data_IF_523475553021
#
_entry.id   IF_523475553021
#
_cell.length_a   1.000
_cell.length_b   1.000
_cell.length_c   1.000
_cell.angle_alpha   90.00
_cell.angle_beta   90.00
_cell.angle_gamma   90.00
#
_symmetry.space_group_name_H-M   'P 1'
#
loop_
_entity.id
_entity.type
_entity.pdbx_description
1 polymer ?
#
# COMPACT_ATOMS: atom_id res chain seq x y z
N UNK A 1 9.60 -35.96 -1.32
CA UNK A 1 8.77 -34.94 -0.39
C UNK A 1 9.37 -34.58 0.76
N UNK A 2 10.51 -35.02 1.57
CA UNK A 2 10.88 -34.87 2.62
C UNK A 2 12.22 -33.49 2.35
N UNK A 3 12.60 -33.99 1.14
CA UNK A 3 14.08 -33.11 0.50
C UNK A 3 13.77 -31.31 0.13
N UNK A 4 11.99 -31.63 -0.47
CA UNK A 4 11.40 -30.42 -0.42
C UNK A 4 11.13 -29.51 0.22
N UNK A 5 10.19 -30.19 1.80
CA UNK A 5 10.28 -29.46 2.76
C UNK A 5 11.26 -29.28 3.76
N UNK A 6 12.52 -29.77 3.87
CA UNK A 6 13.75 -29.50 4.11
C UNK A 6 14.10 -27.94 3.29
N UNK A 7 14.14 -28.37 2.15
CA UNK A 7 14.86 -27.30 1.45
C UNK A 7 14.18 -25.57 1.86
N UNK A 8 12.46 -25.80 1.48
CA UNK A 8 11.73 -24.98 1.95
C UNK A 8 11.90 -24.24 3.57
N UNK A 9 12.12 -25.05 4.45
CA UNK A 9 12.58 -24.82 6.08
C UNK A 9 13.73 -24.17 6.18
N UNK A 10 14.61 -24.89 5.37
CA UNK A 10 16.40 -24.07 5.60
C UNK A 10 16.52 -22.63 4.85
N UNK A 11 15.19 -22.55 3.89
CA UNK A 11 15.47 -21.36 2.90
C UNK A 11 14.35 -20.25 2.91
N UNK A 12 13.67 -20.25 4.06
CA UNK A 12 12.42 -19.89 4.25
C UNK A 12 12.18 -18.69 3.34
N UNK A 13 12.89 -17.19 3.23
CA UNK A 13 13.14 -15.99 2.72
C UNK A 13 12.76 -16.72 1.46
N UNK A 14 13.85 -17.40 0.69
CA UNK A 14 13.78 -17.65 -0.92
C UNK A 14 12.45 -18.60 -1.37
N UNK A 15 12.06 -19.47 -0.20
CA UNK A 15 10.45 -20.35 -0.61
C UNK A 15 9.52 -18.95 -0.46
N UNK A 16 9.55 -17.90 0.49
CA UNK A 16 8.49 -17.03 0.20
C UNK A 16 8.84 -16.31 -1.25
N UNK A 17 9.95 -16.02 -1.28
CA UNK A 17 9.87 -15.59 -2.57
C UNK A 17 9.15 -15.70 -4.08
N UNK A 18 9.35 -17.56 -3.98
CA UNK A 18 8.96 -18.35 -4.96
C UNK A 18 7.76 -18.33 -4.89
N UNK A 19 6.97 -18.27 -3.88
CA UNK A 19 5.74 -18.44 -4.05
C UNK A 19 4.69 -16.85 -4.05
N UNK A 20 5.37 -15.97 -3.54
CA UNK A 20 5.05 -14.71 -4.05
C UNK A 20 4.98 -14.83 -5.35
N UNK A 21 5.95 -15.11 -6.10
CA UNK A 21 6.16 -14.79 -7.48
C UNK A 21 5.55 -15.51 -8.39
N UNK A 22 4.96 -17.27 -7.56
CA UNK A 22 4.13 -17.65 -8.18
C UNK A 22 2.57 -17.15 -8.49
N UNK A 23 2.54 -16.99 -7.01
CA UNK A 23 1.17 -16.21 -7.22
C UNK A 23 1.14 -15.07 -8.25
N UNK A 24 1.84 -14.25 -8.12
CA UNK A 24 2.15 -13.30 -9.13
C UNK A 24 1.71 -13.61 -10.85
N UNK A 25 2.60 -14.70 -10.94
CA UNK A 25 2.58 -15.47 -12.18
C UNK A 25 1.01 -15.66 -12.58
N UNK A 26 0.83 -16.30 -11.68
CA UNK A 26 -1.26 -16.76 -11.40
C UNK A 26 -1.90 -15.58 -11.82
N UNK A 27 -1.42 -14.96 -11.17
CA UNK A 27 -2.81 -13.68 -11.12
C UNK A 27 -2.48 -12.96 -12.53
N UNK A 28 -1.80 -12.34 -13.07
CA UNK A 28 -0.77 -11.82 -14.00
C UNK A 28 -1.78 -13.17 -15.28
N UNK A 29 -1.88 -14.65 -14.96
CA UNK A 29 -2.05 -15.05 -15.99
C UNK A 29 -3.26 -14.86 -16.10
N UNK A 30 -4.64 -14.71 -15.01
CA UNK A 30 -5.98 -14.62 -14.52
C UNK A 30 -6.52 -13.61 -14.91
N UNK A 31 -5.44 -12.35 -14.65
CA UNK A 31 -5.93 -10.96 -15.38
C UNK A 31 -5.86 -10.86 -16.89
N UNK A 32 -5.00 -11.32 -17.68
CA UNK A 32 -5.02 -11.62 -19.12
C UNK A 32 -6.21 -12.10 -19.78
N UNK A 33 -6.35 -13.42 -19.33
CA UNK A 33 -7.40 -15.09 -19.62
C UNK A 33 -8.55 -14.65 -19.34
N UNK A 34 -9.11 -14.43 -18.26
CA UNK A 34 -10.27 -14.32 -17.16
C UNK A 34 -10.64 -12.31 -17.71
N UNK A 35 -10.34 -11.55 -17.09
CA UNK A 35 -10.57 -10.61 -16.88
C UNK A 35 -10.21 -9.54 -18.15
N UNK A 36 -9.62 -10.07 -19.45
CA UNK A 36 -8.99 -8.97 -20.99
C UNK A 36 -8.05 -8.13 -20.47
N UNK A 37 -7.40 -8.45 -19.35
CA UNK A 37 -6.66 -7.35 -18.73
C UNK A 37 -7.00 -6.04 -18.26
N UNK A 38 -8.53 -5.89 -17.86
CA UNK A 38 -9.00 -5.09 -17.60
C UNK A 38 -8.41 -4.78 -15.54
N UNK A 39 -8.83 -5.97 -15.38
CA UNK A 39 -8.06 -5.87 -13.77
C UNK A 39 -6.87 -6.21 -13.35
N UNK A 40 -5.91 -5.56 -13.14
CA UNK A 40 -4.13 -5.56 -13.01
C UNK A 40 -4.10 -6.68 -11.72
N UNK A 41 -2.79 -7.45 -12.54
CA UNK A 41 -2.57 -8.75 -11.42
C UNK A 41 -2.68 -8.87 -9.91
N UNK A 42 -2.04 -7.21 -9.68
CA UNK A 42 -1.50 -7.38 -8.13
C UNK A 42 -2.66 -6.89 -7.30
N UNK A 43 -4.00 -6.56 -8.18
CA UNK A 43 -5.14 -6.32 -7.31
C UNK A 43 -6.00 -7.90 -6.92
N UNK A 44 -5.70 -9.25 -7.82
CA UNK A 44 -5.80 -10.56 -8.13
C UNK A 44 -5.14 -11.00 -6.86
N UNK A 45 -4.35 -10.69 -6.81
CA UNK A 45 -2.88 -11.34 -6.25
C UNK A 45 -3.31 -10.98 -4.35
N UNK A 46 -3.60 -9.55 -4.10
CA UNK A 46 -3.71 -9.31 -2.58
C UNK A 46 -5.31 -10.35 -2.55
N UNK A 47 -6.07 -10.49 -3.37
CA UNK A 47 -7.71 -11.00 -2.95
C UNK A 47 -7.18 -12.67 -2.36
N UNK A 48 -6.41 -13.10 -3.66
CA UNK A 48 -5.45 -14.14 -3.44
C UNK A 48 -5.21 -14.56 -2.02
N UNK A 49 -4.20 -13.67 -1.58
CA UNK A 49 -3.60 -13.50 0.17
C UNK A 49 -4.62 -13.51 0.83
N UNK A 50 -5.23 -12.34 1.07
CA UNK A 50 -6.68 -12.20 1.99
C UNK A 50 -7.04 -13.55 1.99
N UNK A 51 -7.67 -14.09 0.74
CA UNK A 51 -8.35 -15.58 1.17
C UNK A 51 -7.44 -16.66 1.57
N UNK A 52 -6.47 -16.73 1.06
CA UNK A 52 -5.19 -17.52 1.89
C UNK A 52 -5.15 -17.58 3.21
N UNK A 53 -4.94 -16.27 3.70
CA UNK A 53 -4.80 -15.72 5.04
C UNK A 53 -6.00 -16.25 5.86
N UNK A 54 -7.49 -15.63 5.73
CA UNK A 54 -7.82 -16.17 6.31
C UNK A 54 -8.46 -18.01 6.14
N UNK A 55 -8.10 -18.55 5.01
CA UNK A 55 -8.39 -19.91 5.05
C UNK A 55 -7.51 -20.91 5.93
N UNK A 56 -5.82 -20.00 6.03
CA UNK A 56 -4.98 -20.48 7.15
C UNK A 56 -5.61 -19.91 8.49
N UNK A 57 -5.76 -19.01 8.79
CA UNK A 57 -6.35 -19.18 10.27
C UNK A 57 -7.03 -19.46 10.74
N UNK A 58 -8.46 -20.15 9.38
CA UNK A 58 -9.29 -21.03 9.98
C UNK A 58 -8.54 -22.36 10.80
N UNK A 59 -7.89 -22.61 9.31
CA UNK A 59 -7.24 -24.16 9.56
C UNK A 59 -6.15 -24.31 10.87
N UNK A 60 -5.10 -23.85 10.96
CA UNK A 60 -4.37 -23.47 12.27
C UNK A 60 -4.93 -23.06 13.54
N UNK A 61 -5.72 -21.99 13.91
CA UNK A 61 -6.22 -21.88 14.94
C UNK A 61 -5.27 -20.57 15.25
N UNK A 62 -4.99 -19.88 14.59
CA UNK A 62 -3.56 -18.64 14.69
C UNK A 62 -4.09 -17.60 14.22
N UNK A 63 -3.48 -16.75 14.65
CA UNK A 63 -3.93 -15.21 14.35
C UNK A 63 -2.82 -14.42 13.10
N UNK A 64 -1.73 -15.05 12.89
CA UNK A 64 -0.81 -14.45 11.98
C UNK A 64 -1.19 -15.32 10.69
N UNK A 65 -2.35 -15.65 9.90
CA UNK A 65 -2.37 -16.30 8.71
C UNK A 65 -1.77 -17.37 8.42
N UNK A 66 -1.23 -17.21 7.04
CA UNK A 66 -1.11 -18.13 6.11
C UNK A 66 0.84 -18.29 7.24
N UNK A 67 1.59 -17.58 7.90
CA UNK A 67 2.61 -17.59 8.73
C UNK A 67 2.93 -19.27 9.59
N UNK A 68 1.30 -18.97 10.18
CA UNK A 68 1.05 -20.32 11.16
C UNK A 68 1.65 -21.33 10.73
N UNK A 69 1.71 -21.49 8.86
CA UNK A 69 1.80 -22.81 8.95
C UNK A 69 3.54 -23.09 8.35
N UNK A 70 3.95 -23.64 8.51
CA UNK A 70 5.93 -23.78 9.14
C UNK A 70 6.03 -23.86 7.97
N UNK A 71 5.96 -24.04 6.61
CA UNK A 71 6.26 -24.06 4.89
C UNK A 71 6.56 -22.48 4.61
N UNK A 72 5.30 -21.60 5.51
CA UNK A 72 5.36 -20.70 4.94
C UNK A 72 6.07 -19.38 5.99
N UNK A 73 6.48 -19.66 6.68
CA UNK A 73 6.65 -18.70 8.16
C UNK A 73 7.80 -17.72 7.24
N UNK A 74 8.61 -18.06 6.03
CA UNK A 74 9.02 -17.07 5.48
C UNK A 74 8.53 -15.76 5.05
N UNK A 75 7.13 -16.03 4.46
CA UNK A 75 6.16 -14.80 4.30
C UNK A 75 6.32 -13.87 5.14
N UNK A 76 6.31 -14.29 6.53
CA UNK A 76 6.56 -13.57 7.70
C UNK A 76 7.11 -12.92 7.51
N UNK A 77 9.01 -13.06 7.20
CA UNK A 77 9.99 -12.23 7.04
C UNK A 77 9.63 -11.34 5.88
N UNK A 78 9.26 -11.95 4.58
CA UNK A 78 9.00 -11.11 3.34
C UNK A 78 8.24 -9.97 3.76
N UNK A 79 7.01 -10.30 4.50
CA UNK A 79 5.92 -8.93 4.81
C UNK A 79 6.23 -8.47 6.10
N UNK A 80 7.41 -8.54 6.79
CA UNK A 80 7.83 -7.93 7.85
C UNK A 80 8.45 -6.60 7.78
N UNK A 81 8.33 -5.71 9.29
CA UNK A 81 9.15 -4.51 8.93
C UNK A 81 10.47 -4.35 8.20
N UNK A 82 11.29 -5.10 8.57
CA UNK A 82 12.47 -4.84 7.88
C UNK A 82 12.86 -4.89 6.40
N UNK A 83 12.00 -5.73 5.57
CA UNK A 83 11.96 -5.71 4.34
C UNK A 83 10.74 -4.65 3.67
N UNK A 84 9.87 -4.72 4.39
CA UNK A 84 9.18 -3.31 4.07
C UNK A 84 9.80 -1.99 4.45
N UNK A 85 10.56 -1.98 5.49
CA UNK A 85 11.42 -0.95 5.17
C UNK A 85 12.76 -0.05 4.28
N UNK A 86 13.23 -1.41 3.74
CA UNK A 86 14.30 -1.92 2.87
C UNK A 86 13.71 -1.77 1.54
N UNK A 87 12.50 -1.96 1.38
CA UNK A 87 11.81 -1.64 -0.17
C UNK A 87 11.31 -0.32 -0.06
N UNK A 88 11.16 0.37 1.13
CA UNK A 88 10.94 1.96 0.75
C UNK A 88 12.38 2.67 0.77
N UNK A 89 13.07 2.39 1.32
CA UNK A 89 14.65 3.06 0.99
C UNK A 89 15.11 2.40 0.41
N UNK A 90 15.01 1.32 -0.73
CA UNK A 90 15.42 1.46 -2.26
C UNK A 90 14.66 2.33 -2.87
N UNK A 91 13.42 2.16 -2.74
CA UNK A 91 12.61 2.91 -3.77
C UNK A 91 12.69 4.35 -3.66
N UNK A 92 13.08 5.23 -2.94
CA UNK A 92 13.83 6.70 -2.20
C UNK A 92 14.76 6.76 -3.30
N UNK A 93 15.54 5.59 -3.08
CA UNK A 93 17.08 5.42 -4.04
C UNK A 93 16.70 5.32 -5.82
N UNK A 94 15.74 5.31 -6.01
CA UNK A 94 15.42 4.92 -7.59
C UNK A 94 14.83 6.53 -8.06
N UNK A 95 14.66 7.32 -7.03
CA UNK A 95 13.64 8.93 -7.38
C UNK A 95 14.50 9.29 -8.13
N UNK A 96 14.68 10.23 -9.37
CA UNK A 96 15.03 10.72 -10.33
C UNK A 96 15.51 11.95 -9.94
N UNK A 97 16.13 12.73 -9.16
CA UNK A 97 15.98 14.24 -8.30
C UNK A 97 15.51 14.91 -9.39
N UNK A 98 16.26 14.95 -10.82
CA UNK A 98 16.14 15.41 -12.58
C UNK A 98 14.76 16.05 -12.38
N UNK A 99 13.75 14.83 -12.52
CA UNK A 99 12.44 14.46 -12.66
C UNK A 99 11.60 14.39 -11.20
N UNK A 100 12.06 14.56 -10.30
CA UNK A 100 11.62 14.96 -9.40
C UNK A 100 11.09 16.47 -9.25
N UNK A 101 12.52 17.11 -9.74
CA UNK A 101 12.63 19.05 -10.03
C UNK A 101 11.53 19.45 -10.88
N UNK A 102 10.92 18.12 -11.77
CA UNK A 102 10.18 18.88 -12.89
C UNK A 102 8.12 18.57 -12.12
N UNK A 103 8.27 17.83 -11.22
CA UNK A 103 6.76 18.30 -10.35
C UNK A 103 6.70 19.56 -10.04
N UNK A 104 7.83 19.93 -9.40
CA UNK A 104 8.10 21.27 -9.20
C UNK A 104 7.07 21.64 -8.08
N UNK A 105 6.35 23.15 -7.71
CA UNK A 105 5.69 23.43 -6.56
C UNK A 105 4.13 22.80 -6.88
N UNK A 106 3.82 22.23 -8.03
CA UNK A 106 2.37 21.17 -8.14
C UNK A 106 2.78 20.24 -7.39
N UNK A 107 3.68 19.29 -8.16
CA UNK A 107 4.08 17.87 -7.45
C UNK A 107 4.00 18.28 -5.76
N UNK A 108 4.28 19.76 -5.67
CA UNK A 108 4.67 19.71 -3.58
C UNK A 108 3.27 19.81 -3.10
N UNK A 109 2.31 20.63 -3.95
CA UNK A 109 0.82 21.05 -3.50
C UNK A 109 0.05 19.38 -3.53
N UNK A 110 0.25 18.77 -4.48
CA UNK A 110 -0.28 17.62 -4.78
C UNK A 110 -0.71 16.74 -3.55
N UNK A 111 1.38 16.45 -3.37
CA UNK A 111 1.30 15.36 -2.37
C UNK A 111 1.29 16.08 -1.23
N UNK A 112 0.80 17.26 -0.34
CA UNK A 112 0.54 17.98 0.85
C UNK A 112 -0.75 17.31 0.79
N UNK A 113 -1.42 17.59 -0.73
CA UNK A 113 -3.09 17.44 -0.32
C UNK A 113 -3.77 16.40 -0.34
N UNK A 114 -2.75 15.59 -1.30
CA UNK A 114 -2.63 13.81 -1.33
C UNK A 114 -2.46 13.00 -0.20
N UNK A 115 -1.76 13.75 1.10
CA UNK A 115 -1.64 12.97 2.19
C UNK A 115 -2.23 13.95 3.02
N UNK A 116 -2.80 15.56 3.26
CA UNK A 116 -3.67 15.73 4.32
C UNK A 116 -4.79 15.39 4.17
N UNK A 117 -5.66 15.51 2.97
CA UNK A 117 -6.56 15.19 2.75
C UNK A 117 -7.70 13.61 3.16
N UNK A 118 -6.60 12.38 2.31
CA UNK A 118 -6.96 10.99 2.82
C UNK A 118 -6.93 11.01 4.59
N UNK A 119 -5.64 11.33 4.69
CA UNK A 119 -5.81 11.41 6.78
C UNK A 119 -7.38 11.78 7.38
N UNK A 120 -7.18 13.44 7.08
CA UNK A 120 -8.72 13.79 7.64
C UNK A 120 -9.46 12.58 7.32
N UNK A 121 -9.49 12.33 6.27
CA UNK A 121 -11.33 11.47 5.60
C UNK A 121 -11.02 10.29 6.71
N UNK A 122 -9.95 9.63 6.32
CA UNK A 122 -9.28 8.45 7.42
C UNK A 122 -10.06 8.61 9.07
N UNK A 123 -9.43 9.42 9.32
CA UNK A 123 -9.18 9.67 10.86
C UNK A 123 -11.04 10.23 11.14
N UNK A 124 -11.57 10.62 10.67
CA UNK A 124 -12.88 11.40 10.66
C UNK A 124 -13.61 9.51 10.77
N UNK A 125 -13.60 8.85 9.75
CA UNK A 125 -14.36 7.74 9.67
C UNK A 125 -13.49 6.68 11.05
N UNK A 126 -12.38 7.06 11.54
CA UNK A 126 -11.72 6.32 12.30
C UNK A 126 -12.74 6.56 13.56
N UNK A 127 -13.01 7.96 14.04
CA UNK A 127 -14.11 8.28 14.84
C UNK A 127 -15.39 8.07 14.57
N UNK A 128 -15.62 8.54 13.72
CA UNK A 128 -17.17 8.09 13.01
C UNK A 128 -17.48 6.57 13.88
N UNK A 129 -16.29 5.25 13.15
CA UNK A 129 -17.02 3.63 13.97
C UNK A 129 -16.07 3.70 15.15
N UNK A 130 -15.86 4.92 16.46
CA UNK A 130 -15.85 4.84 17.22
C UNK A 130 -14.79 4.53 18.52
N UNK A 131 -13.60 4.65 17.11
CA UNK A 131 -12.18 5.01 17.73
C UNK A 131 -11.89 6.39 18.41
N UNK A 132 -11.23 5.95 19.69
CA UNK A 132 -11.74 7.65 20.60
C UNK A 132 -10.16 8.34 20.72
N UNK A 133 -8.97 7.03 21.06
CA UNK A 133 -7.47 7.31 21.36
C UNK A 133 -7.09 7.86 19.88
N UNK A 134 -6.00 8.62 20.54
CA UNK A 134 -5.25 9.45 19.13
C UNK A 134 -4.60 9.02 18.58
N UNK A 135 -3.55 7.30 18.98
CA UNK A 135 -3.15 6.45 18.42
C UNK A 135 -3.69 5.19 17.46
N UNK A 136 -5.20 4.98 17.62
CA UNK A 136 -5.59 4.61 16.89
C UNK A 136 -6.33 5.65 15.66
N UNK A 137 -6.72 6.62 16.20
CA UNK A 137 -7.37 7.38 14.93
C UNK A 137 -6.31 7.87 13.74
N UNK A 138 -5.16 8.39 14.71
CA UNK A 138 -3.78 8.36 13.74
C UNK A 138 -2.98 7.46 12.79
N UNK A 139 -3.47 6.44 13.64
CA UNK A 139 -3.17 4.91 12.36
C UNK A 139 -3.74 4.83 11.68
N UNK A 140 -5.16 4.72 11.60
CA UNK A 140 -6.22 4.56 10.57
C UNK A 140 -6.22 5.66 9.73
N UNK A 141 -6.51 6.69 10.37
CA UNK A 141 -5.90 8.04 9.29
C UNK A 141 -4.41 7.72 8.05
N UNK A 142 -3.53 7.29 8.47
CA UNK A 142 -2.29 7.08 8.41
C UNK A 142 -2.24 5.92 7.08
N UNK A 143 -3.46 4.80 7.47
CA UNK A 143 -3.64 3.90 6.57
C UNK A 143 -3.79 4.27 5.19
N UNK A 144 -5.22 5.50 5.48
CA UNK A 144 -5.57 6.12 4.45
C UNK A 144 -4.42 6.92 3.21
N UNK A 145 -3.44 7.67 3.89
CA UNK A 145 -2.60 7.98 3.50
C UNK A 145 -1.60 7.19 2.39
N UNK A 146 -1.43 6.06 3.02
CA UNK A 146 -0.91 4.94 1.93
C UNK A 146 -1.11 3.26 3.32
N UNK A 147 -0.63 2.08 2.33
CA UNK A 147 -0.60 0.74 3.16
C UNK A 147 0.32 0.65 4.10
N UNK A 148 1.64 1.51 3.50
CA UNK A 148 2.69 1.83 4.41
C UNK A 148 2.86 2.63 5.41
N UNK A 149 2.26 3.63 5.25
CA UNK A 149 2.22 4.56 6.24
C UNK A 149 1.68 4.70 7.49
N UNK A 150 0.26 3.53 7.18
CA UNK A 150 -0.80 3.06 8.39
C UNK A 150 -0.13 2.17 9.54
N UNK A 151 0.96 1.27 8.88
CA UNK A 151 1.81 0.32 9.97
C UNK A 151 2.71 0.70 10.00
N UNK A 152 3.43 1.72 9.40
CA UNK A 152 5.08 2.24 10.21
C UNK A 152 4.54 3.56 11.13
N UNK A 153 3.50 3.93 10.91
CA UNK A 153 2.75 5.00 12.22
C UNK A 153 2.38 4.44 13.28
N UNK A 154 1.29 3.12 12.90
CA UNK A 154 0.87 2.29 14.06
C UNK A 154 1.98 2.04 15.15
N UNK A 155 3.03 1.02 13.94
CA UNK A 155 4.26 0.56 14.93
C UNK A 155 5.34 1.72 15.91
N UNK A 156 5.49 2.66 15.06
CA UNK A 156 6.03 3.85 16.42
C UNK A 156 5.38 4.57 17.24
N UNK A 157 4.07 4.57 17.09
CA UNK A 157 2.91 5.12 18.28
C UNK A 157 2.33 4.02 19.19
N UNK A 158 2.70 2.47 18.91
CA UNK A 158 2.11 2.08 19.77
C UNK A 158 0.75 1.10 19.36
N UNK A 159 0.68 0.92 18.75
CA UNK A 159 -0.86 0.82 18.20
C UNK A 159 -0.99 -0.94 18.19
N UNK A 160 -2.40 -1.10 18.57
CA UNK A 160 -2.71 -2.83 18.37
C UNK A 160 -2.50 -3.39 16.89
N UNK A 161 -1.97 -4.44 17.16
CA UNK A 161 -2.33 -5.68 15.70
C UNK A 161 -3.25 -4.79 15.05
N UNK A 162 -4.65 -5.46 15.35
CA UNK A 162 -6.21 -5.26 14.89
C UNK A 162 -6.18 -3.88 14.23
N UNK A 163 -5.69 -3.01 14.79
CA UNK A 163 -5.61 -1.34 14.32
C UNK A 163 -4.90 -1.34 13.12
N UNK A 164 -3.44 -1.87 13.57
CA UNK A 164 -2.35 -2.12 12.06
C UNK A 164 -3.03 -2.58 11.17
N UNK A 165 -3.33 -3.78 11.45
CA UNK A 165 -4.12 -3.95 10.06
C UNK A 165 -5.26 -4.09 9.10
N UNK A 166 -6.16 -3.11 10.06
CA UNK A 166 -7.38 -2.06 9.55
C UNK A 166 -6.51 -0.77 8.93
N UNK A 167 -5.18 0.01 9.21
CA UNK A 167 -4.55 0.53 8.52
C UNK A 167 -3.98 0.19 7.01
N UNK A 168 -3.33 -0.70 7.02
CA UNK A 168 -3.16 -1.69 5.81
C UNK A 168 -4.23 -2.01 4.99
N UNK A 169 -5.54 -2.93 5.14
CA UNK A 169 -6.69 -2.43 4.41
C UNK A 169 -7.42 -1.34 3.83
N UNK A 170 -7.40 -0.56 4.53
CA UNK A 170 -7.66 0.83 4.55
C UNK A 170 -7.00 1.56 3.08
N UNK A 171 -5.59 1.02 3.26
CA UNK A 171 -4.41 1.86 2.62
C UNK A 171 -4.37 0.79 1.17
N UNK A 172 -4.65 -0.65 0.86
CA UNK A 172 -5.35 -1.60 -0.19
C UNK A 172 -6.62 -1.36 -0.60
N UNK A 173 -7.65 -0.60 0.16
CA UNK A 173 -8.86 -0.96 -0.37
C UNK A 173 -8.52 0.67 -1.51
N UNK A 174 -8.31 1.87 -1.08
CA UNK A 174 -7.57 3.27 -1.60
C UNK A 174 -7.12 2.69 -2.70
N UNK A 175 -5.86 1.56 -2.92
CA UNK A 175 -5.12 1.36 -4.35
C UNK A 175 -5.86 0.37 -4.98
N UNK A 176 -6.56 -0.44 -4.54
CA UNK A 176 -7.61 -1.07 -5.79
C UNK A 176 -8.44 -0.09 -6.66
N UNK A 177 -9.29 0.64 -5.70
CA UNK A 177 -10.01 1.25 -6.03
C UNK A 177 -9.68 2.85 -6.81
N UNK A 178 -7.83 3.39 -6.75
CA UNK A 178 -7.60 3.99 -7.57
C UNK A 178 -7.07 3.44 -8.86
N UNK A 179 -6.91 1.86 -8.76
CA UNK A 179 -6.36 1.44 -10.07
C UNK A 179 -7.60 1.04 -10.64
N UNK A 180 -9.07 0.89 -10.47
CA UNK A 180 -10.32 -0.09 -11.23
C UNK A 180 -10.63 1.31 -11.49
N UNK A 181 -10.67 2.27 -10.95
CA UNK A 181 -11.31 3.85 -10.81
C UNK A 181 -11.10 4.74 -11.93
N UNK A 182 -9.04 4.67 -12.12
CA UNK A 182 -8.40 5.58 -12.56
C UNK A 182 -8.86 5.40 -14.00
N UNK A 183 -9.20 4.33 -15.43
CA UNK A 183 -9.50 4.33 -16.57
C UNK A 183 -10.67 4.64 -16.48
N UNK A 184 -11.85 4.91 -15.81
CA UNK A 184 -13.15 5.46 -15.66
C UNK A 184 -13.01 7.05 -16.03
N UNK A 185 -12.12 7.34 -14.75
CA UNK A 185 -12.59 8.82 -15.12
C UNK A 185 -11.35 9.39 -15.73
N UNK A 186 -10.11 8.65 -16.30
CA UNK A 186 -9.21 9.23 -16.94
C UNK A 186 -9.46 10.21 -18.06
N UNK A 187 -10.11 10.53 -18.82
CA UNK A 187 -10.88 11.50 -19.95
C UNK A 187 -11.47 12.69 -19.12
N UNK A 188 -12.11 12.16 -18.38
CA UNK A 188 -12.76 13.55 -17.43
C UNK A 188 -11.87 14.28 -16.61
N UNK A 189 -10.76 13.82 -16.22
CA UNK A 189 -9.70 14.33 -15.53
C UNK A 189 -8.64 15.15 -16.27
N UNK A 190 -8.73 15.03 -17.49
CA UNK A 190 -7.45 15.06 -18.62
C UNK A 190 -6.24 14.49 -17.91
N UNK A 191 -6.47 13.10 -18.02
CA UNK A 191 -5.22 12.28 -17.84
C UNK A 191 -4.26 11.85 -19.00
N UNK A 192 -3.60 13.28 -19.49
CA UNK A 192 -3.14 12.53 -21.21
C UNK A 192 -2.02 13.51 -21.64
N UNK A 193 -1.39 13.93 -20.41
CA UNK A 193 0.11 14.40 -20.36
C UNK A 193 0.90 14.08 -19.25
N UNK A 194 2.24 14.32 -19.12
CA UNK A 194 3.13 14.06 -17.51
C UNK A 194 2.60 14.95 -17.04
N UNK A 195 2.38 15.67 -17.47
CA UNK A 195 2.20 17.27 -15.68
C UNK A 195 1.26 16.44 -15.23
N UNK A 196 -0.17 16.43 -16.48
CA UNK A 196 -1.20 15.83 -15.22
C UNK A 196 -1.07 14.33 -14.73
N UNK A 197 -0.51 13.66 -15.34
CA UNK A 197 0.00 12.28 -14.84
C UNK A 197 0.37 12.54 -13.52
N UNK A 198 1.93 13.52 -12.85
CA UNK A 198 2.49 13.78 -12.10
C UNK A 198 1.65 14.34 -10.96
N UNK A 199 0.52 15.27 -11.30
CA UNK A 199 -0.62 15.58 -10.12
C UNK A 199 -1.22 14.84 -9.65
N UNK A 200 -1.88 14.07 -10.64
CA UNK A 200 -2.46 12.33 -10.42
C UNK A 200 -2.16 11.69 -9.76
N UNK A 201 -0.67 11.03 -9.61
CA UNK A 201 0.47 10.32 -8.60
C UNK A 201 0.19 11.22 -7.82
N UNK A 202 0.80 12.47 -7.38
CA UNK A 202 0.65 13.04 -6.14
C UNK A 202 -0.36 13.32 -5.43
N UNK A 203 -2.01 13.47 -5.60
CA UNK A 203 -3.31 13.52 -5.17
C UNK A 203 -3.48 11.86 -4.72
N UNK A 204 -3.56 10.41 -5.72
CA UNK A 204 -3.86 9.91 -5.42
C UNK A 204 -2.93 8.75 -4.23
N UNK A 205 -1.79 9.67 -4.11
CA UNK A 205 -0.58 8.95 -3.43
C UNK A 205 -0.86 7.17 -3.24
N UNK A 206 -0.88 6.66 -3.76
CA UNK A 206 -0.48 5.54 -4.06
C UNK A 206 -0.14 4.95 -5.46
N UNK A 207 1.42 4.63 -5.22
CA UNK A 207 2.33 3.74 -6.28
C UNK A 207 1.61 2.30 -7.08
N UNK A 208 1.14 1.83 -6.44
CA UNK A 208 0.63 0.37 -7.13
C UNK A 208 -0.53 0.75 -7.64
N UNK A 209 -1.68 1.39 -6.98
CA UNK A 209 -2.89 2.10 -7.49
C UNK A 209 -2.90 2.96 -8.81
N UNK A 210 -2.12 4.12 -9.01
CA UNK A 210 -1.44 4.73 -9.84
C UNK A 210 -0.78 4.11 -11.32
N UNK A 211 0.03 3.28 -10.65
CA UNK A 211 0.25 2.43 -11.84
C UNK A 211 -0.02 1.75 -12.92
N UNK A 212 -1.15 1.01 -11.71
CA UNK A 212 -2.18 0.01 -12.54
C UNK A 212 -3.15 0.92 -13.36
N UNK A 213 -4.01 1.92 -12.74
CA UNK A 213 -4.41 2.79 -13.54
C UNK A 213 -4.16 3.40 -14.58
N UNK A 214 -2.87 4.04 -14.64
CA UNK A 214 -1.83 4.65 -15.62
C UNK A 214 -1.96 3.40 -17.10
N UNK A 215 -1.14 2.26 -16.36
CA UNK A 215 -0.86 1.27 -17.23
C UNK A 215 -2.27 0.80 -18.36
N UNK A 216 -3.43 0.83 -17.46
CA UNK A 216 -4.82 0.78 -18.20
C UNK A 216 -5.28 2.42 -19.40
N UNK A 217 -4.70 3.22 -18.75
CA UNK A 217 -5.35 4.75 -19.37
C UNK A 217 -3.74 4.61 -20.60
N UNK A 218 -2.90 4.98 -20.31
CA UNK A 218 -1.78 4.91 -21.05
C UNK A 218 -0.69 4.95 -20.69
N UNK A 219 -0.19 3.56 -21.05
CA UNK A 219 1.38 3.07 -20.31
C UNK A 219 2.37 4.53 -20.27
N UNK A 220 2.62 5.16 -21.58
CA UNK A 220 3.71 6.23 -21.10
C UNK A 220 3.72 7.11 -20.16
N UNK A 221 2.48 7.22 -19.33
CA UNK A 221 2.13 8.63 -18.12
C UNK A 221 2.51 7.48 -17.05
N UNK A 222 2.72 6.63 -17.06
CA UNK A 222 3.03 5.57 -16.04
C UNK A 222 4.15 6.10 -14.75
N UNK A 223 5.44 6.43 -15.83
CA UNK A 223 6.56 6.35 -15.00
C UNK A 223 6.27 8.10 -14.24
N UNK A 224 5.53 8.77 -15.20
CA UNK A 224 5.28 10.27 -14.09
C UNK A 224 4.41 10.34 -13.19
N UNK A 225 3.78 9.60 -13.22
CA UNK A 225 2.28 9.11 -11.94
C UNK A 225 3.08 8.70 -10.70
N UNK A 226 3.31 7.22 -11.05
CA UNK A 226 4.60 6.31 -10.00
C UNK A 226 5.44 7.47 -9.59
N UNK A 227 6.68 7.97 -10.16
CA UNK A 227 7.40 9.02 -9.48
C UNK A 227 6.78 9.76 -8.05
N UNK A 228 6.04 10.52 -8.34
CA UNK A 228 5.08 11.23 -7.25
C UNK A 228 4.17 10.80 -6.44
N UNK A 229 3.79 9.78 -7.05
CA UNK A 229 3.42 8.71 -5.77
C UNK A 229 3.85 7.93 -4.67
N UNK A 230 5.44 7.95 -4.87
CA UNK A 230 6.09 7.58 -4.62
C UNK A 230 6.67 8.30 -2.94
N UNK A 231 6.65 9.33 -3.83
CA UNK A 231 7.27 10.31 -2.06
C UNK A 231 5.93 10.33 -1.35
N UNK A 232 4.50 10.19 -1.27
CA UNK A 232 3.47 9.96 -0.29
C UNK A 232 4.32 8.83 0.80
N UNK A 233 4.95 8.00 0.65
CA UNK A 233 5.00 7.04 1.35
C UNK A 233 6.12 7.69 2.57
N UNK A 234 7.24 8.30 2.10
CA UNK A 234 8.56 9.05 2.98
C UNK A 234 7.65 10.06 3.62
N UNK A 235 7.04 11.23 2.77
CA UNK A 235 6.43 12.15 3.40
C UNK A 235 5.65 11.47 4.51
N UNK A 236 4.36 10.82 4.01
CA UNK A 236 3.03 10.29 5.12
C UNK A 236 4.13 9.52 6.54
N UNK A 237 5.10 8.46 6.14
CA UNK A 237 5.76 8.24 7.61
C UNK A 237 6.77 9.65 8.25
N UNK A 238 7.00 10.23 7.76
CA UNK A 238 7.62 11.20 8.47
C UNK A 238 6.45 12.37 9.08
N UNK A 239 4.96 12.74 8.54
CA UNK A 239 4.28 13.52 9.01
C UNK A 239 3.28 13.04 9.79
N UNK A 240 2.57 11.48 9.68
CA UNK A 240 1.52 11.41 10.39
C UNK A 240 2.52 10.96 11.64
N UNK A 241 3.34 10.24 12.13
CA UNK A 241 3.42 9.91 13.86
C UNK A 241 3.75 11.14 14.15
N UNK A 242 4.08 11.93 14.03
CA UNK A 242 4.35 13.27 14.77
C UNK A 242 3.75 14.11 14.26
N UNK A 243 3.71 15.60 13.20
CA UNK A 243 3.31 16.44 13.31
C UNK A 243 1.38 16.22 13.56
N UNK A 244 0.78 15.02 12.88
CA UNK A 244 -0.60 15.03 12.56
C UNK A 244 -1.11 13.98 13.85
N UNK A 245 -0.14 12.87 14.30
CA UNK A 245 -0.31 12.36 15.40
C UNK A 245 -0.45 13.68 16.49
N UNK A 246 0.06 14.75 16.70
CA UNK A 246 0.27 15.71 18.15
C UNK A 246 -1.35 16.19 17.53
N UNK A 247 -1.54 16.72 16.12
CA UNK A 247 -2.69 17.65 16.02
C UNK A 247 -4.24 16.49 16.27
N UNK A 248 -3.95 15.50 15.94
CA UNK A 248 -4.82 14.35 16.71
C UNK A 248 -5.28 14.23 17.98
N UNK A 249 -3.78 14.34 18.22
CA UNK A 249 -3.97 13.92 20.24
C UNK A 249 -4.73 15.55 20.64
N UNK A 250 -4.13 16.55 20.21
CA UNK A 250 -4.56 17.78 20.88
C UNK A 250 -6.08 18.16 20.84
N UNK A 251 -6.90 17.30 19.78
CA UNK A 251 -8.36 17.49 19.08
C UNK A 251 -8.89 16.43 20.12
N UNK A 252 -8.33 14.79 20.19
CA UNK A 252 -9.03 13.89 20.92
C UNK A 252 -8.87 13.81 22.29
N UNK A 253 -8.13 14.64 23.00
CA UNK A 253 -7.69 15.04 24.61
C UNK A 253 -6.75 13.69 24.91
N UNK A 254 -5.83 14.47 25.12
CA UNK A 254 -4.19 13.73 25.77
C UNK A 254 -3.82 14.30 26.47
#
# INVERSE_FOLDING_TARGET
MEVLTHAFLANGLLAAFAIVGLVMWLSNAISKRLFFGRIHGSAIAIVIGLAAAFAAGLWTGGEKGVVDIPLFAGIGLMGGAMLRDFAIVATAFEVDVSQARKAGAIGAVALTLGTILPFIVGSVLAVAFGYTDAVSITTIGAGAVTYIVGPVTGAALGANSAVIALSIATGVFKAVLVMIGTPIVAKMIGLDNPRSAMVFGGLMGTVSGVSGGLAATDRRLVPYGALTATFHTGLGCLVAPSVLYLIVRAIAGG
#
